data_IF_984672443636
#
_entry.id   IF_984672443636
#
_cell.length_a   1.000
_cell.length_b   1.000
_cell.length_c   1.000
_cell.angle_alpha   90.00
_cell.angle_beta   90.00
_cell.angle_gamma   90.00
#
_symmetry.space_group_name_H-M   'P 1'
#
loop_
_entity.id
_entity.type
_entity.pdbx_description
1 polymer ?
#
# COMPACT_ATOMS: atom_id res chain seq x y z
N UNK A 1 13.41 7.02 1.03
CA UNK A 1 13.29 7.91 2.24
C UNK A 1 13.52 7.94 3.67
N UNK A 2 14.41 8.15 5.03
CA UNK A 2 14.24 7.66 6.33
C UNK A 2 12.76 8.36 6.67
N UNK A 3 12.10 7.50 7.43
CA UNK A 3 10.74 8.51 7.37
C UNK A 3 10.36 7.76 9.22
N UNK A 4 9.94 8.62 9.84
CA UNK A 4 10.06 8.06 11.11
C UNK A 4 8.46 7.71 10.90
N UNK A 5 8.02 6.75 11.87
CA UNK A 5 7.46 5.96 11.92
C UNK A 5 6.76 4.82 10.42
N UNK A 6 8.43 4.67 9.63
CA UNK A 6 8.45 4.15 8.57
C UNK A 6 7.71 2.55 8.82
N UNK A 7 6.30 1.92 8.21
CA UNK A 7 6.13 0.05 8.33
C UNK A 7 7.25 -0.46 7.52
N UNK A 8 7.83 -0.48 7.17
CA UNK A 8 9.13 -0.45 5.85
C UNK A 8 9.57 -2.07 6.55
N UNK A 9 9.79 -2.65 8.13
CA UNK A 9 10.37 -3.52 8.77
C UNK A 9 9.08 -4.53 9.24
N UNK A 10 7.62 -4.08 8.79
CA UNK A 10 6.49 -4.57 9.22
C UNK A 10 5.75 -4.69 8.22
N UNK A 11 6.26 -4.93 6.50
CA UNK A 11 5.61 -5.07 5.16
C UNK A 11 5.15 -6.63 5.22
N UNK A 12 5.84 -7.40 5.68
CA UNK A 12 5.70 -8.93 5.30
C UNK A 12 4.87 -9.21 6.51
N UNK A 13 4.36 -8.29 7.70
CA UNK A 13 3.09 -8.81 8.87
C UNK A 13 1.84 -8.25 8.43
N UNK A 14 2.16 -7.12 7.39
CA UNK A 14 0.81 -6.63 7.08
C UNK A 14 0.54 -7.35 6.10
N UNK A 15 0.81 -7.57 5.18
CA UNK A 15 0.82 -8.52 3.79
C UNK A 15 -0.14 -10.19 4.19
N UNK A 16 0.93 -10.62 5.07
CA UNK A 16 0.58 -11.69 6.06
C UNK A 16 -0.97 -11.54 6.53
N UNK A 17 -1.31 -10.50 7.30
CA UNK A 17 -2.26 -10.39 7.98
C UNK A 17 -3.34 -10.26 7.20
N UNK A 18 -3.48 -9.38 6.12
CA UNK A 18 -4.24 -9.08 5.13
C UNK A 18 -4.50 -9.82 4.38
N UNK A 19 -3.65 -11.09 3.86
CA UNK A 19 -4.36 -11.77 2.99
C UNK A 19 -4.94 -13.05 3.95
N UNK A 20 -4.54 -13.30 5.11
CA UNK A 20 -5.73 -13.95 5.79
C UNK A 20 -6.70 -13.65 6.61
N UNK A 21 -6.76 -12.46 6.42
CA UNK A 21 -8.36 -12.01 6.60
C UNK A 21 -8.79 -11.97 5.20
N UNK A 22 -8.52 -11.70 4.52
CA UNK A 22 -9.21 -11.81 3.17
C UNK A 22 -9.76 -12.98 2.77
N UNK A 23 -8.99 -14.26 2.62
CA UNK A 23 -9.15 -15.85 2.70
C UNK A 23 -10.17 -16.38 3.56
N UNK A 24 -10.20 -15.83 5.22
CA UNK A 24 -10.79 -16.07 6.03
C UNK A 24 -12.71 -15.61 5.51
N UNK A 25 -12.56 -14.23 4.83
CA UNK A 25 -13.99 -14.26 4.47
C UNK A 25 -14.12 -14.37 3.33
N UNK A 26 -13.57 -15.44 2.48
CA UNK A 26 -13.60 -16.14 1.15
C UNK A 26 -13.56 -15.22 0.20
N UNK A 27 -12.58 -14.15 0.04
CA UNK A 27 -12.27 -13.28 -0.86
C UNK A 27 -11.25 -14.20 -2.10
N UNK A 28 -12.10 -14.20 -3.39
CA UNK A 28 -11.67 -14.66 -4.82
C UNK A 28 -10.77 -13.82 -5.67
N UNK A 29 -11.10 -13.11 -5.47
CA UNK A 29 -10.63 -11.88 -6.60
C UNK A 29 -8.94 -11.83 -6.57
N UNK A 30 -8.18 -11.44 -7.42
CA UNK A 30 -7.09 -11.13 -7.83
C UNK A 30 -6.45 -9.95 -7.44
N UNK A 31 -5.19 -10.14 -6.30
CA UNK A 31 -4.75 -8.39 -6.61
C UNK A 31 -5.21 -7.08 -7.56
N UNK A 32 -4.98 -7.69 -9.16
CA UNK A 32 -5.44 -6.72 -9.74
C UNK A 32 -6.64 -6.33 -10.02
N UNK A 33 -7.78 -7.30 -9.49
CA UNK A 33 -9.10 -6.62 -9.44
C UNK A 33 -9.48 -6.03 -8.08
N UNK A 34 -8.79 -5.36 -7.17
CA UNK A 34 -9.06 -4.76 -6.02
C UNK A 34 -7.90 -3.78 -6.25
N UNK A 35 -8.39 -2.86 -5.32
CA UNK A 35 -8.20 -1.63 -4.95
C UNK A 35 -7.89 -1.37 -3.25
N UNK A 36 -6.55 -1.49 -3.12
CA UNK A 36 -5.96 -1.39 -1.76
C UNK A 36 -5.62 0.49 -1.42
N UNK A 37 -6.18 0.80 -0.20
CA UNK A 37 -6.55 2.07 0.35
C UNK A 37 -5.33 2.52 1.50
N UNK A 38 -4.49 3.13 1.05
CA UNK A 38 -3.55 3.68 2.15
C UNK A 38 -3.54 5.01 2.31
N UNK A 39 -4.93 5.43 3.49
CA UNK A 39 -5.30 6.59 3.71
C UNK A 39 -4.41 7.47 4.53
N UNK A 40 -3.04 7.11 5.05
CA UNK A 40 -1.77 7.49 6.07
C UNK A 40 -0.68 7.40 5.43
N UNK A 41 -0.69 6.99 3.70
CA UNK A 41 0.66 6.77 2.79
C UNK A 41 2.36 7.10 3.65
N UNK A 42 2.31 8.48 3.85
CA UNK A 42 3.57 9.07 4.69
C UNK A 42 4.60 8.64 3.26
N UNK A 43 5.32 7.81 3.06
CA UNK A 43 6.41 7.82 2.38
C UNK A 43 6.18 6.99 0.72
N UNK A 44 4.67 6.51 1.15
CA UNK A 44 4.65 5.59 0.01
C UNK A 44 5.00 4.02 0.16
N UNK A 45 5.53 3.62 1.12
CA UNK A 45 6.36 2.24 1.41
C UNK A 45 5.24 1.18 1.52
N UNK A 46 4.33 1.60 2.27
CA UNK A 46 3.14 0.39 2.09
C UNK A 46 1.95 0.47 0.86
N UNK A 47 2.13 1.12 0.12
CA UNK A 47 1.69 1.80 -1.08
C UNK A 47 1.94 1.01 -1.99
N UNK A 48 3.33 0.96 -1.88
CA UNK A 48 4.55 0.51 -3.14
C UNK A 48 4.33 -0.78 -3.34
N UNK A 49 4.58 -1.19 -1.65
CA UNK A 49 4.59 -2.82 -1.68
C UNK A 49 3.18 -3.62 -1.81
N UNK A 50 2.14 -3.20 -1.80
CA UNK A 50 0.50 -3.86 -2.58
C UNK A 50 0.67 -3.44 -4.33
N UNK A 51 1.09 -1.94 -4.56
CA UNK A 51 1.47 -1.54 -5.93
C UNK A 51 2.08 -2.77 -6.50
N UNK A 52 3.33 -3.66 -6.11
CA UNK A 52 4.06 -4.60 -6.69
C UNK A 52 3.10 -5.57 -6.73
N UNK A 53 2.48 -6.09 -6.02
CA UNK A 53 0.97 -7.62 -6.01
C UNK A 53 0.60 -7.62 -6.60
N UNK A 54 0.63 -6.08 -7.60
CA UNK A 54 -1.15 -5.64 -8.53
C UNK A 54 -1.96 -4.79 -8.33
N UNK A 55 -2.09 -4.61 -7.12
CA UNK A 55 -3.68 -3.53 -6.69
C UNK A 55 -3.58 -2.17 -7.35
N UNK A 56 -4.72 -1.62 -7.42
CA UNK A 56 -4.48 -0.76 -7.89
C UNK A 56 -4.82 0.22 -6.21
N UNK A 57 -4.28 0.91 -6.49
CA UNK A 57 -3.76 1.96 -5.32
C UNK A 57 -4.52 3.69 -5.00
N UNK A 58 -5.05 3.81 -3.66
CA UNK A 58 -5.51 4.97 -3.54
C UNK A 58 -5.13 5.38 -2.30
N UNK A 59 -3.94 6.53 -2.30
CA UNK A 59 -3.04 6.79 -1.26
C UNK A 59 -3.49 7.88 -0.89
N UNK A 60 -3.68 8.46 0.56
CA UNK A 60 -3.77 10.06 0.77
C UNK A 60 -2.59 10.33 1.97
N UNK A 61 -2.50 11.59 1.68
CA UNK A 61 -2.02 11.91 3.06
C UNK A 61 -2.51 13.00 3.55
N UNK A 62 -2.08 14.08 4.39
CA UNK A 62 -2.35 15.84 4.89
C UNK A 62 -0.97 16.36 3.99
N UNK A 63 0.07 15.54 4.54
CA UNK A 63 1.68 16.36 3.84
C UNK A 63 1.71 16.26 2.31
N UNK A 64 1.34 17.30 1.98
CA UNK A 64 2.01 17.16 0.25
C UNK A 64 3.10 16.39 -0.07
N UNK A 65 4.18 16.35 0.52
CA UNK A 65 5.35 15.74 -0.04
C UNK A 65 5.27 14.28 0.17
N UNK A 66 4.16 14.00 0.62
CA UNK A 66 3.21 12.01 0.54
C UNK A 66 3.08 12.43 -0.65
N UNK A 67 2.09 13.37 -1.31
CA UNK A 67 1.55 13.07 -2.37
C UNK A 67 2.14 12.93 -3.84
N UNK A 68 3.45 13.99 -3.47
CA UNK A 68 4.45 14.26 -4.45
C UNK A 68 4.90 12.42 -4.87
N UNK A 69 5.51 12.09 -3.47
CA UNK A 69 5.73 11.13 -3.61
C UNK A 69 5.54 9.67 -3.81
N UNK A 70 4.21 9.20 -3.63
CA UNK A 70 3.47 8.83 -3.88
C UNK A 70 2.70 8.17 -5.01
N UNK A 71 2.34 9.96 -5.48
CA UNK A 71 1.92 10.19 -7.36
C UNK A 71 3.44 9.31 -8.37
N UNK A 72 4.61 9.44 -7.94
CA UNK A 72 5.72 9.23 -8.83
C UNK A 72 5.86 7.90 -8.40
N UNK A 73 5.51 7.47 -7.26
CA UNK A 73 5.44 5.82 -7.29
C UNK A 73 4.60 4.72 -7.37
N UNK A 74 3.35 5.56 -7.83
CA UNK A 74 1.78 4.40 -8.08
C UNK A 74 2.09 5.16 -9.89
N UNK A 75 2.49 6.43 -10.42
CA UNK A 75 2.04 6.55 -11.66
C UNK A 75 2.90 6.23 -12.52
N UNK A 76 4.43 6.62 -12.20
CA UNK A 76 5.32 7.08 -13.27
C UNK A 76 6.21 5.37 -13.22
N UNK A 77 5.72 4.50 -12.80
CA UNK A 77 6.12 2.84 -12.74
C UNK A 77 5.01 1.95 -13.37
#
# INVERSE_FOLDING_TARGET
MNYIGSKYSLIVFLETSIDKTLKLYNESRQPSEMVFADLFAGTGVVSGSFKKQGYSIIANDIQYYSYVITKHMIENN
#
